data_IF_481341147943
#
_entry.id   IF_481341147943
#
_cell.length_a   1.000
_cell.length_b   1.000
_cell.length_c   1.000
_cell.angle_alpha   90.00
_cell.angle_beta   90.00
_cell.angle_gamma   90.00
#
_symmetry.space_group_name_H-M   'P 1'
#
loop_
_entity.id
_entity.type
_entity.pdbx_description
1 polymer ?
#
# COMPACT_ATOMS: atom_id res chain seq x y z
N UNK A 1 14.12 -23.90 2.99
CA UNK A 1 14.16 -23.02 1.84
C UNK A 1 15.53 -22.81 1.74
N UNK A 2 16.44 -23.64 2.19
CA UNK A 2 17.75 -23.68 1.86
C UNK A 2 18.20 -24.72 0.94
N UNK A 3 17.43 -25.71 1.36
CA UNK A 3 17.20 -27.27 0.05
C UNK A 3 17.10 -26.74 -1.55
N UNK A 4 16.56 -25.86 -1.79
CA UNK A 4 16.12 -25.28 -2.86
C UNK A 4 17.06 -24.50 -4.13
N UNK A 5 18.10 -24.10 -3.56
CA UNK A 5 19.39 -23.13 -3.94
C UNK A 5 18.31 -22.01 -5.10
N UNK A 6 17.47 -21.62 -5.15
CA UNK A 6 16.22 -20.83 -5.42
C UNK A 6 16.44 -19.32 -5.39
N UNK A 7 16.61 -18.96 -4.17
CA UNK A 7 16.66 -17.62 -3.49
C UNK A 7 17.97 -17.30 -2.57
N UNK A 8 18.89 -16.12 -3.07
CA UNK A 8 19.12 -15.79 -2.23
C UNK A 8 18.55 -14.79 -0.64
N UNK A 9 19.72 -14.81 0.40
CA UNK A 9 19.28 -14.34 0.94
C UNK A 9 19.23 -12.74 1.13
N UNK A 10 18.93 -12.16 -0.16
CA UNK A 10 19.42 -10.92 -0.92
C UNK A 10 18.23 -10.40 -1.10
N UNK A 11 17.30 -11.50 -1.49
CA UNK A 11 16.32 -11.70 -1.95
C UNK A 11 14.97 -11.21 -0.91
N UNK A 12 15.23 -11.46 0.27
CA UNK A 12 14.27 -11.23 1.03
C UNK A 12 14.09 -10.14 2.43
N UNK A 13 13.22 -9.23 1.94
CA UNK A 13 13.10 -8.07 3.39
C UNK A 13 12.71 -8.46 4.47
N UNK A 14 13.66 -8.88 5.32
CA UNK A 14 13.21 -9.50 6.57
C UNK A 14 12.46 -8.20 7.52
N UNK A 15 11.19 -8.24 8.60
CA UNK A 15 10.65 -7.18 9.39
C UNK A 15 10.63 -8.54 10.74
N UNK A 16 10.41 -7.54 11.61
CA UNK A 16 10.08 -8.16 12.90
C UNK A 16 8.92 -7.46 13.73
N UNK A 17 8.07 -8.48 14.38
CA UNK A 17 6.95 -7.75 14.62
C UNK A 17 6.85 -9.05 16.08
N UNK A 18 6.15 -7.91 17.49
CA UNK A 18 5.82 -8.57 18.45
C UNK A 18 4.46 -9.39 18.53
N UNK A 19 3.77 -9.01 17.77
CA UNK A 19 2.95 -9.95 17.38
C UNK A 19 3.07 -10.61 16.25
N UNK A 20 2.06 -11.78 16.06
CA UNK A 20 2.09 -12.18 14.70
C UNK A 20 0.54 -11.12 13.76
N UNK A 21 1.56 -10.69 12.49
CA UNK A 21 0.90 -9.61 11.79
C UNK A 21 -0.38 -10.29 11.01
N UNK A 22 -0.04 -11.75 10.73
CA UNK A 22 -1.24 -12.88 9.97
C UNK A 22 -1.58 -13.35 10.79
N UNK A 23 -3.26 -14.06 10.67
CA UNK A 23 -3.46 -15.24 11.63
C UNK A 23 -2.99 -16.71 10.55
N UNK A 24 -1.98 -16.72 9.34
CA UNK A 24 -1.40 -17.97 9.20
C UNK A 24 -0.88 -17.53 8.10
N UNK A 25 0.48 -18.82 7.82
CA UNK A 25 0.95 -18.52 6.41
C UNK A 25 0.43 -18.50 5.45
N UNK A 26 0.76 -18.03 4.28
CA UNK A 26 -0.39 -17.85 3.11
C UNK A 26 0.81 -18.00 1.50
N UNK A 27 1.23 -19.29 1.09
CA UNK A 27 1.82 -19.34 -0.18
C UNK A 27 1.27 -19.45 -1.11
N UNK A 28 1.11 -18.75 -1.63
CA UNK A 28 0.52 -18.77 -3.17
C UNK A 28 1.24 -18.24 -4.97
N UNK A 29 1.09 -19.22 -5.99
CA UNK A 29 1.96 -18.88 -7.11
C UNK A 29 0.76 -17.80 -7.78
N UNK A 30 1.38 -17.07 -8.63
CA UNK A 30 0.51 -16.03 -9.28
C UNK A 30 0.83 -15.36 -10.47
N UNK A 31 -0.06 -15.12 -11.56
CA UNK A 31 0.81 -14.53 -12.79
C UNK A 31 1.53 -13.31 -12.97
N UNK A 32 0.99 -12.30 -11.36
CA UNK A 32 1.38 -11.17 -11.18
C UNK A 32 1.45 -11.45 -9.65
N UNK A 33 2.54 -10.34 -9.35
CA UNK A 33 2.81 -10.43 -7.63
C UNK A 33 1.43 -9.20 -7.22
N UNK A 34 1.29 -8.20 -8.41
CA UNK A 34 0.43 -7.26 -8.19
C UNK A 34 -0.26 -6.86 -9.61
N UNK A 35 -1.23 -7.14 -9.49
CA UNK A 35 -2.47 -6.68 -11.24
C UNK A 35 -1.89 -5.39 -11.70
N UNK A 36 -1.52 -5.01 -12.38
CA UNK A 36 -1.86 -3.90 -13.19
C UNK A 36 -3.18 -4.19 -14.31
N UNK A 37 -3.31 -4.90 -14.85
CA UNK A 37 -4.44 -5.11 -15.94
C UNK A 37 -3.90 -5.24 -17.13
N UNK A 38 -2.87 -5.02 -17.47
CA UNK A 38 -1.95 -4.44 -18.87
C UNK A 38 -0.93 -5.32 -18.87
N UNK A 39 -0.41 -5.92 -20.50
CA UNK A 39 0.41 -6.72 -20.82
C UNK A 39 1.89 -5.98 -21.12
N UNK A 40 1.83 -4.54 -20.80
CA UNK A 40 2.72 -3.70 -21.10
C UNK A 40 4.12 -3.34 -20.53
N UNK A 41 3.65 -3.61 -18.73
CA UNK A 41 4.50 -3.89 -17.60
C UNK A 41 5.15 -5.09 -17.85
N UNK A 42 6.47 -4.89 -18.16
CA UNK A 42 7.45 -6.22 -17.64
C UNK A 42 9.03 -5.29 -17.20
N UNK A 43 8.94 -5.55 -15.76
CA UNK A 43 10.06 -4.94 -15.32
C UNK A 43 11.20 -5.95 -15.35
N UNK A 44 11.28 -7.47 -15.63
CA UNK A 44 11.97 -7.74 -15.93
C UNK A 44 13.19 -7.55 -17.58
N UNK A 45 12.54 -7.07 -18.52
CA UNK A 45 12.84 -6.01 -19.34
C UNK A 45 12.89 -4.47 -19.42
N UNK A 46 12.41 -4.12 -18.83
CA UNK A 46 12.03 -2.80 -18.69
C UNK A 46 11.69 -2.17 -17.51
N UNK A 47 12.41 -1.70 -16.90
CA UNK A 47 12.45 -0.76 -15.30
C UNK A 47 12.74 0.70 -15.15
N UNK A 48 11.87 1.14 -14.30
CA UNK A 48 12.47 2.70 -13.55
C UNK A 48 14.14 2.27 -12.76
N UNK A 49 14.56 3.41 -12.61
CA UNK A 49 15.93 3.38 -12.02
C UNK A 49 15.67 4.05 -10.69
N UNK A 50 16.42 2.73 -9.66
CA UNK A 50 16.06 3.24 -8.63
C UNK A 50 17.33 4.00 -7.57
N UNK A 51 15.99 4.66 -6.95
CA UNK A 51 16.71 5.84 -5.80
C UNK A 51 16.69 5.43 -4.26
N UNK A 52 18.24 5.40 -3.89
CA UNK A 52 18.30 5.02 -2.81
C UNK A 52 17.80 5.94 -1.34
N UNK A 53 17.05 5.06 -0.26
CA UNK A 53 16.59 5.87 0.57
C UNK A 53 17.31 7.19 1.18
N UNK A 54 18.57 7.04 1.33
CA UNK A 54 19.62 8.42 1.37
C UNK A 54 19.71 9.12 0.38
N UNK A 55 19.46 8.99 -0.83
CA UNK A 55 19.57 10.04 -2.05
C UNK A 55 17.85 10.80 -2.32
N UNK A 56 17.33 9.78 -1.34
CA UNK A 56 15.31 10.14 -2.03
C UNK A 56 15.73 11.60 -1.78
N UNK A 57 15.51 12.24 -0.53
CA UNK A 57 15.12 13.10 -0.11
C UNK A 57 15.82 14.42 -1.13
N UNK A 58 17.11 14.38 -1.76
CA UNK A 58 17.59 15.45 -2.02
C UNK A 58 17.21 14.94 -3.55
N UNK A 59 16.86 13.82 -4.10
CA UNK A 59 16.35 13.84 -5.45
C UNK A 59 14.94 14.34 -5.42
N UNK A 60 13.65 14.23 -4.59
CA UNK A 60 12.58 14.78 -4.57
C UNK A 60 11.98 16.08 -4.22
N UNK A 61 13.10 16.60 -3.74
CA UNK A 61 13.61 18.13 -3.69
C UNK A 61 14.07 18.43 -4.57
N UNK A 62 14.28 18.59 -5.82
CA UNK A 62 14.21 19.27 -7.28
C UNK A 62 13.33 19.76 -7.57
N UNK A 63 13.03 20.81 -8.43
CA UNK A 63 11.85 21.50 -8.63
C UNK A 63 11.27 20.78 -10.01
N UNK A 64 12.43 20.22 -10.92
CA UNK A 64 12.21 19.60 -12.25
C UNK A 64 11.86 18.22 -12.12
N UNK A 65 11.67 17.62 -10.86
CA UNK A 65 11.36 16.43 -10.25
C UNK A 65 9.57 16.38 -9.88
N UNK A 66 8.70 15.12 -10.69
CA UNK A 66 7.57 15.28 -10.37
C UNK A 66 7.01 13.73 -9.64
N UNK A 67 7.08 14.10 -8.31
CA UNK A 67 6.85 13.11 -7.30
C UNK A 67 5.23 12.49 -7.02
N UNK A 68 4.96 11.05 -7.65
CA UNK A 68 4.11 10.40 -7.90
C UNK A 68 4.00 9.30 -6.79
N UNK A 69 2.62 9.07 -6.04
CA UNK A 69 2.57 7.96 -5.12
C UNK A 69 1.77 7.17 -6.10
N UNK A 70 2.20 5.82 -6.15
CA UNK A 70 1.42 5.15 -7.15
C UNK A 70 0.42 4.28 -5.90
N UNK A 71 0.30 4.09 -4.73
CA UNK A 71 -0.63 3.61 -3.53
C UNK A 71 -1.93 4.20 -4.33
N UNK A 72 -2.83 3.44 -3.16
CA UNK A 72 -4.37 3.90 -3.44
C UNK A 72 -4.49 4.84 -2.80
N UNK A 73 -6.00 5.25 -2.64
CA UNK A 73 -6.17 6.61 -1.79
C UNK A 73 -6.51 6.43 -0.53
N UNK A 74 -6.82 5.29 0.12
CA UNK A 74 -6.89 4.62 1.17
C UNK A 74 -5.52 4.13 2.10
N UNK A 75 -4.56 4.28 1.09
CA UNK A 75 -3.00 4.19 1.86
C UNK A 75 -2.58 5.78 2.19
N UNK A 76 -2.60 6.64 0.75
CA UNK A 76 -2.00 7.61 1.00
C UNK A 76 -3.05 8.82 2.24
N UNK A 77 -4.33 8.84 2.28
CA UNK A 77 -4.79 9.02 3.20
C UNK A 77 -4.42 9.34 4.81
N UNK A 78 -3.42 8.20 5.23
CA UNK A 78 -2.85 8.22 6.55
C UNK A 78 -1.27 8.96 6.52
N UNK A 79 -0.51 8.80 5.35
CA UNK A 79 0.56 9.69 4.85
C UNK A 79 1.46 9.43 3.89
N UNK A 80 2.32 10.52 3.18
CA UNK A 80 2.36 10.31 1.79
C UNK A 80 3.95 11.56 2.13
N UNK A 81 4.53 11.17 0.67
CA UNK A 81 5.66 12.79 0.67
C UNK A 81 5.35 14.05 0.34
N UNK A 82 5.64 14.52 1.04
CA UNK A 82 5.26 15.87 0.83
C UNK A 82 5.28 16.31 -0.92
N UNK A 83 4.29 17.51 -1.35
CA UNK A 83 3.78 17.65 -2.76
C UNK A 83 4.11 15.99 -3.73
N UNK A 84 3.65 15.16 -3.24
CA UNK A 84 3.47 13.79 -4.00
C UNK A 84 2.07 14.64 -4.60
N UNK A 85 1.91 13.62 -6.08
CA UNK A 85 0.69 13.37 -6.82
C UNK A 85 -0.20 12.40 -6.43
N UNK A 86 -0.91 11.97 -6.19
CA UNK A 86 -1.48 11.13 -5.84
C UNK A 86 -3.01 10.89 -7.26
N UNK A 87 -2.53 9.82 -7.70
CA UNK A 87 -3.69 8.95 -8.70
C UNK A 87 -5.08 9.24 -8.74
N UNK A 88 -5.31 9.13 -7.06
CA UNK A 88 -7.02 9.06 -6.70
C UNK A 88 -7.39 7.40 -6.91
N UNK A 89 -6.61 6.58 -7.04
CA UNK A 89 -6.93 5.42 -7.45
C UNK A 89 -7.19 4.15 -6.53
N UNK A 90 -8.69 3.81 -6.31
CA UNK A 90 -9.08 2.43 -5.15
C UNK A 90 -8.58 0.85 -5.41
N UNK A 91 -7.56 1.12 -6.57
CA UNK A 91 -7.25 -0.02 -7.19
C UNK A 91 -5.71 0.35 -8.25
N UNK A 92 -4.55 -0.86 -8.18
CA UNK A 92 -3.84 -0.50 -8.68
C UNK A 92 -3.96 -0.89 -10.68
N UNK A 93 -4.88 -1.49 -11.00
CA UNK A 93 -5.91 -1.70 -12.13
C UNK A 93 -5.97 -0.25 -12.49
N UNK A 94 -6.21 0.17 -12.10
CA UNK A 94 -6.34 2.07 -12.61
C UNK A 94 -5.67 3.02 -12.81
N UNK A 95 -4.36 2.23 -12.34
CA UNK A 95 -3.07 3.44 -12.68
C UNK A 95 -2.85 3.60 -14.31
N UNK A 96 -2.81 2.46 -14.97
CA UNK A 96 -2.86 2.71 -16.40
C UNK A 96 -3.71 3.84 -16.63
N UNK A 97 -4.94 4.03 -16.63
CA UNK A 97 -6.01 4.60 -17.11
C UNK A 97 -5.44 6.22 -16.81
N UNK A 98 -5.05 6.57 -15.46
CA UNK A 98 -4.84 7.58 -14.99
C UNK A 98 -3.16 7.84 -15.75
N UNK A 99 -2.30 7.02 -16.18
CA UNK A 99 -1.03 7.35 -16.84
C UNK A 99 -1.74 8.14 -18.04
N UNK A 100 -2.92 7.37 -18.92
CA UNK A 100 -3.07 7.54 -20.21
C UNK A 100 -3.74 9.32 -19.87
N UNK A 101 -4.27 9.54 -19.16
CA UNK A 101 -5.15 10.80 -18.60
C UNK A 101 -3.74 11.83 -18.45
N UNK A 102 -2.34 11.31 -17.72
CA UNK A 102 -1.43 12.13 -17.74
C UNK A 102 -0.96 12.40 -18.80
N UNK A 103 -0.64 11.53 -19.87
CA UNK A 103 -0.09 11.61 -21.16
C UNK A 103 -0.90 12.74 -21.72
N UNK A 104 -2.03 12.83 -21.85
CA UNK A 104 -3.12 13.56 -22.67
C UNK A 104 -3.23 15.03 -21.95
N UNK A 105 -2.54 15.26 -20.69
CA UNK A 105 -2.15 16.72 -20.20
C UNK A 105 -0.98 17.32 -21.06
N UNK A 106 -0.59 17.15 -22.51
CA UNK A 106 0.70 17.37 -22.63
C UNK A 106 2.22 17.30 -21.36
N UNK A 107 2.25 16.64 -20.56
CA UNK A 107 3.41 16.26 -19.76
C UNK A 107 4.11 15.77 -20.71
N UNK A 108 5.71 16.94 -20.24
CA UNK A 108 6.90 16.70 -21.40
C UNK A 108 7.06 14.86 -20.91
N UNK A 109 7.74 14.22 -21.38
CA UNK A 109 7.90 12.74 -21.31
C UNK A 109 9.20 12.52 -21.16
N UNK A 110 10.33 13.53 -21.26
CA UNK A 110 11.21 14.25 -21.12
C UNK A 110 11.64 14.32 -18.98
N UNK A 111 10.51 15.12 -18.46
CA UNK A 111 10.35 14.96 -17.02
C UNK A 111 11.00 14.19 -16.42
N UNK A 112 11.52 14.34 -15.02
CA UNK A 112 12.39 13.12 -14.08
C UNK A 112 10.85 13.32 -13.86
N UNK A 113 10.50 11.88 -13.57
CA UNK A 113 9.31 11.47 -12.30
C UNK A 113 9.73 10.69 -11.18
N UNK A 114 9.39 10.97 -10.12
CA UNK A 114 9.90 9.99 -9.13
C UNK A 114 8.61 9.10 -8.18
N UNK A 115 9.04 7.85 -8.50
CA UNK A 115 7.78 7.32 -7.97
C UNK A 115 7.99 6.21 -6.49
N UNK A 116 7.02 6.43 -6.01
CA UNK A 116 7.43 5.36 -4.85
C UNK A 116 6.06 4.76 -3.82
N UNK A 117 6.15 3.24 -3.70
CA UNK A 117 4.64 3.06 -2.89
C UNK A 117 5.38 1.80 -1.62
N UNK A 118 4.40 1.03 -0.69
CA UNK A 118 5.37 1.03 0.32
C UNK A 118 6.46 -0.15 0.59
N UNK A 119 6.47 -1.13 -0.60
CA UNK A 119 7.72 -1.79 -0.75
C UNK A 119 8.40 -2.00 -1.84
N UNK A 120 8.25 -1.24 -2.70
CA UNK A 120 8.64 -1.03 -3.70
C UNK A 120 8.38 -1.46 -5.45
N UNK A 121 7.19 -2.82 -4.71
CA UNK A 121 7.17 -3.80 -6.20
C UNK A 121 5.85 -2.71 -6.91
N UNK A 122 4.77 -1.95 -6.43
CA UNK A 122 3.91 -1.50 -7.23
C UNK A 122 4.88 -0.76 -8.50
N UNK A 123 6.02 0.31 -7.95
CA UNK A 123 6.66 1.16 -8.82
C UNK A 123 7.44 0.41 -9.89
N UNK A 124 7.35 -1.33 -9.44
CA UNK A 124 8.36 -1.79 -11.08
C UNK A 124 7.54 -1.93 -11.88
N UNK A 125 6.16 -2.38 -11.44
CA UNK A 125 5.41 -2.51 -12.83
C UNK A 125 5.12 -1.11 -13.19
N UNK A 126 4.95 0.30 -12.32
CA UNK A 126 4.41 1.18 -12.79
C UNK A 126 5.66 1.78 -13.45
N UNK A 127 6.82 2.14 -13.46
CA UNK A 127 8.06 2.27 -14.15
C UNK A 127 8.30 1.96 -15.21
N UNK A 128 7.89 0.35 -15.33
CA UNK A 128 7.81 -0.25 -16.64
C UNK A 128 6.55 0.39 -17.43
N UNK A 129 5.64 0.02 -17.14
CA UNK A 129 4.77 0.40 -17.85
C UNK A 129 5.22 2.32 -17.93
N UNK A 130 4.90 2.77 -17.76
CA UNK A 130 5.34 4.90 -18.22
C UNK A 130 6.33 4.73 -18.93
N UNK A 131 7.49 3.78 -19.11
CA UNK A 131 8.68 3.55 -19.72
C UNK A 131 7.90 2.99 -21.29
N UNK A 132 7.45 1.91 -21.19
CA UNK A 132 6.70 1.30 -22.24
C UNK A 132 5.84 2.82 -23.19
N UNK A 133 5.21 3.61 -22.78
CA UNK A 133 4.59 4.58 -22.61
C UNK A 133 5.03 5.74 -23.27
N UNK A 134 6.85 5.59 -23.59
CA UNK A 134 7.60 6.43 -23.57
C UNK A 134 8.33 8.05 -22.70
N UNK A 135 7.65 7.54 -21.54
CA UNK A 135 8.53 8.40 -20.89
C UNK A 135 10.07 7.96 -20.44
N UNK A 136 11.01 8.83 -19.99
CA UNK A 136 11.83 8.28 -20.56
C UNK A 136 12.77 8.21 -18.65
N UNK A 137 12.35 9.50 -18.38
CA UNK A 137 13.37 9.73 -16.98
C UNK A 137 12.56 9.14 -15.79
N UNK A 138 12.18 7.86 -15.33
CA UNK A 138 11.53 7.32 -14.96
C UNK A 138 12.27 6.69 -13.66
N UNK A 139 12.45 7.21 -12.06
CA UNK A 139 12.81 6.78 -10.90
C UNK A 139 11.85 6.31 -10.07
N UNK A 140 12.78 5.14 -9.27
CA UNK A 140 11.36 5.06 -7.65
C UNK A 140 12.61 4.40 -6.89
N UNK A 141 11.90 4.83 -5.46
CA UNK A 141 12.64 4.79 -4.73
C UNK A 141 12.38 3.11 -4.02
N UNK A 142 13.66 2.82 -3.48
CA UNK A 142 14.30 1.61 -3.59
C UNK A 142 13.78 0.76 -2.14
N UNK A 143 13.25 -0.12 -2.26
CA UNK A 143 12.33 -0.69 -1.21
C UNK A 143 11.45 -0.07 -0.58
N UNK A 144 10.87 1.01 -1.18
CA UNK A 144 9.70 1.55 -0.50
C UNK A 144 9.61 2.65 0.37
N UNK A 145 8.34 3.25 0.52
CA UNK A 145 8.52 3.21 2.25
C UNK A 145 9.02 2.82 3.44
N UNK A 146 8.66 1.95 3.68
CA UNK A 146 9.10 1.07 4.41
C UNK A 146 10.91 0.61 4.69
N UNK A 147 11.78 0.68 3.73
CA UNK A 147 13.12 1.05 3.35
C UNK A 147 13.31 2.47 3.77
N UNK A 148 12.73 3.74 3.38
CA UNK A 148 12.94 4.91 3.77
C UNK A 148 12.39 5.06 4.90
N UNK A 149 11.31 4.91 5.52
CA UNK A 149 11.44 5.41 7.29
C UNK A 149 12.52 4.41 8.24
N UNK A 150 12.82 3.17 7.46
CA UNK A 150 13.74 2.06 8.22
C UNK A 150 15.29 3.19 8.30
N UNK A 151 15.63 3.98 7.41
CA UNK A 151 17.15 4.66 7.51
C UNK A 151 17.25 5.80 7.37
N UNK A 152 16.49 6.67 7.15
CA UNK A 152 16.33 7.93 7.47
C UNK A 152 15.60 8.54 8.51
N UNK A 153 15.97 9.11 9.18
CA UNK A 153 15.93 9.60 10.52
C UNK A 153 14.59 10.62 11.05
N UNK A 154 13.75 10.35 11.38
CA UNK A 154 12.59 11.04 11.42
C UNK A 154 12.63 12.45 11.36
N UNK A 155 13.38 13.49 11.83
CA UNK A 155 14.22 14.58 12.09
C UNK A 155 14.70 15.33 10.44
N UNK A 156 15.20 14.18 9.82
CA UNK A 156 15.68 14.72 8.57
C UNK A 156 14.16 13.79 6.85
N UNK A 157 13.58 13.33 7.72
CA UNK A 157 11.88 12.73 6.87
C UNK A 157 11.17 13.97 6.11
N UNK A 158 11.16 13.78 5.09
CA UNK A 158 10.05 14.25 4.17
C UNK A 158 8.93 13.17 4.44
N UNK A 159 8.80 12.02 4.74
CA UNK A 159 7.56 11.27 5.06
C UNK A 159 6.44 12.62 5.88
N UNK A 160 5.23 11.93 5.83
CA UNK A 160 4.73 12.55 6.51
C UNK A 160 3.07 11.76 6.72
N UNK A 161 2.76 11.67 8.05
CA UNK A 161 1.93 10.48 8.53
C UNK A 161 2.33 9.34 8.81
N UNK A 162 1.69 8.19 8.80
CA UNK A 162 1.88 6.66 9.27
C UNK A 162 1.59 6.07 7.57
N UNK A 163 2.61 5.12 7.28
CA UNK A 163 2.45 3.87 6.30
C UNK A 163 1.99 3.08 6.59
N UNK A 164 0.64 2.82 5.19
CA UNK A 164 -0.15 1.44 5.64
C UNK A 164 0.20 0.74 5.16
N UNK A 165 0.23 -0.69 6.20
CA UNK A 165 0.35 -2.07 5.71
C UNK A 165 -0.42 -2.87 5.35
N UNK A 166 -0.41 -4.14 4.94
CA UNK A 166 -1.30 -5.16 4.85
C UNK A 166 -1.84 -5.95 5.26
N UNK A 167 -1.33 -5.54 6.73
CA UNK A 167 -0.93 -6.66 8.10
C UNK A 167 -2.29 -6.02 9.04
N UNK A 168 -2.44 -7.06 9.87
CA UNK A 168 -3.14 -6.68 11.17
C UNK A 168 -2.63 -5.47 12.01
N UNK A 169 -1.60 -4.83 11.63
CA UNK A 169 -1.31 -3.79 12.03
C UNK A 169 -1.59 -2.45 11.46
N UNK A 170 -2.19 -2.32 10.39
CA UNK A 170 -2.99 -1.43 9.78
C UNK A 170 -2.01 -0.39 9.50
N UNK A 171 -1.28 0.00 10.19
CA UNK A 171 -0.21 1.29 9.65
C UNK A 171 0.91 1.19 10.62
N UNK A 172 2.30 1.80 10.22
CA UNK A 172 3.43 1.76 10.92
C UNK A 172 3.73 3.25 10.90
N UNK A 173 4.04 3.76 12.49
CA UNK A 173 4.97 4.80 12.38
C UNK A 173 6.41 5.02 12.10
N UNK A 174 6.89 6.34 11.95
CA UNK A 174 8.09 6.50 11.42
C UNK A 174 9.55 5.33 12.21
N UNK A 175 9.24 4.95 13.90
CA UNK A 175 9.99 4.30 14.27
C UNK A 175 9.61 3.05 13.79
N UNK A 176 8.62 2.71 12.77
CA UNK A 176 7.87 1.00 12.32
C UNK A 176 7.14 0.19 13.50
N UNK A 177 7.03 0.71 14.41
CA UNK A 177 6.08 0.15 14.89
C UNK A 177 4.53 0.82 15.06
N UNK A 178 3.67 -0.22 15.61
CA UNK A 178 2.24 -0.08 15.22
C UNK A 178 1.90 1.33 15.40
N UNK A 179 1.04 1.98 14.30
CA UNK A 179 0.83 3.15 14.25
C UNK A 179 -0.45 3.29 15.26
N UNK A 180 -1.84 4.48 15.08
CA UNK A 180 -2.71 4.89 15.45
C UNK A 180 -4.13 4.61 14.71
N UNK A 181 -3.51 4.19 13.86
CA UNK A 181 -5.30 3.79 12.86
C UNK A 181 -5.56 2.24 13.14
N UNK A 182 -6.50 1.82 13.51
CA UNK A 182 -7.36 0.42 12.92
C UNK A 182 -8.19 0.17 11.37
N UNK A 183 -8.35 -0.66 11.38
CA UNK A 183 -8.80 -1.21 10.03
C UNK A 183 -10.65 -1.60 9.96
N UNK A 184 -11.05 -0.67 9.31
CA UNK A 184 -12.80 -0.68 9.24
C UNK A 184 -12.96 -2.11 8.59
N UNK A 185 -13.44 -3.01 9.05
CA UNK A 185 -13.54 -4.27 8.68
C UNK A 185 -15.41 -4.54 7.40
N UNK A 186 -16.05 -3.50 7.38
CA UNK A 186 -16.95 -2.49 6.71
C UNK A 186 -16.13 -2.66 5.20
N UNK A 187 -15.81 -1.42 5.05
CA UNK A 187 -15.09 -0.80 3.71
C UNK A 187 -13.44 -0.96 3.76
N UNK A 188 -12.62 -1.20 4.31
CA UNK A 188 -11.18 -1.58 4.89
C UNK A 188 -10.60 -0.64 4.88
N UNK A 189 -11.08 0.64 5.46
CA UNK A 189 -10.38 2.26 5.11
C UNK A 189 -9.93 1.65 6.63
N UNK A 190 -8.78 2.51 6.17
CA UNK A 190 -7.85 2.58 7.69
C UNK A 190 -8.99 3.93 8.47
N UNK A 191 -8.85 3.87 9.65
CA UNK A 191 -9.80 4.52 10.58
C UNK A 191 -9.25 4.93 12.26
N UNK A 192 -9.65 6.09 12.52
CA UNK A 192 -8.92 7.18 13.58
C UNK A 192 -9.72 6.53 14.99
N UNK A 193 -9.11 6.80 16.04
CA UNK A 193 -9.68 6.38 17.41
C UNK A 193 -11.16 7.37 17.11
N UNK A 194 -11.30 8.84 16.88
CA UNK A 194 -12.23 9.91 17.02
C UNK A 194 -13.33 9.58 15.41
N UNK A 195 -13.12 8.48 14.39
CA UNK A 195 -13.88 8.06 13.82
C UNK A 195 -14.59 6.56 14.56
N UNK A 196 -14.11 5.98 15.67
CA UNK A 196 -14.56 4.84 15.99
C UNK A 196 -15.83 5.55 17.42
N UNK A 197 -15.14 6.40 18.03
CA UNK A 197 -16.16 7.24 19.06
C UNK A 197 -17.50 7.83 17.90
N UNK A 198 -17.88 8.04 16.75
CA UNK A 198 -18.70 8.74 15.74
C UNK A 198 -19.95 7.58 15.94
N UNK A 199 -21.50 8.27 16.06
CA UNK A 199 -22.44 7.41 15.90
C UNK A 199 -22.96 6.67 14.71
N UNK A 200 -21.67 6.82 13.55
CA UNK A 200 -21.71 6.17 12.44
C UNK A 200 -20.87 4.82 12.51
N UNK A 201 -19.95 5.15 13.53
CA UNK A 201 -19.21 3.86 13.86
C UNK A 201 -20.07 2.14 14.44
N UNK A 202 -19.87 1.15 14.00
CA UNK A 202 -20.13 0.11 14.50
C UNK A 202 -19.16 -0.92 14.08
N UNK A 203 -18.68 -1.79 14.83
CA UNK A 203 -17.43 -2.79 15.06
C UNK A 203 -17.63 -4.01 13.74
N UNK A 204 -17.15 -4.02 13.06
CA UNK A 204 -17.22 -4.68 11.88
C UNK A 204 -17.88 -4.46 10.73
N UNK A 205 -18.90 -3.60 10.72
CA UNK A 205 -20.39 -3.10 10.17
C UNK A 205 -19.76 -2.45 8.68
N UNK A 206 -20.00 -0.87 9.72
CA UNK A 206 -19.59 0.61 9.13
C UNK A 206 -18.42 1.40 9.98
N UNK A 207 -17.79 2.86 9.28
CA UNK A 207 -17.11 3.98 9.97
C UNK A 207 -17.99 4.87 9.23
N UNK A 208 -17.84 6.28 9.60
CA UNK A 208 -18.08 7.56 9.31
C UNK A 208 -18.03 7.22 7.41
N UNK A 209 -16.65 6.56 6.57
CA UNK A 209 -16.63 6.67 5.71
C UNK A 209 -17.72 5.82 4.46
N UNK A 210 -17.79 4.86 5.35
CA UNK A 210 -19.09 3.95 4.65
C UNK A 210 -20.56 3.73 5.25
N UNK A 211 -20.59 4.24 6.11
CA UNK A 211 -21.94 4.39 6.76
C UNK A 211 -23.16 4.15 6.00
N UNK A 212 -23.23 5.34 5.72
CA UNK A 212 -23.88 6.09 4.54
C UNK A 212 -23.92 5.36 3.35
N UNK A 213 -23.21 4.82 2.39
CA UNK A 213 -22.05 4.07 1.13
C UNK A 213 -23.26 2.73 1.19
N UNK A 214 -23.63 1.87 2.16
CA UNK A 214 -24.00 0.98 2.91
C UNK A 214 -25.39 0.88 3.11
N UNK A 215 -26.10 -0.40 2.04
CA UNK A 215 -27.52 -0.81 1.93
C UNK A 215 -27.85 -1.44 3.30
N UNK A 216 -29.13 -1.46 3.56
CA UNK A 216 -29.35 -2.38 5.07
C UNK A 216 -28.84 -3.99 4.75
N UNK A 217 -29.27 -4.39 3.66
CA UNK A 217 -28.62 -5.92 3.54
C UNK A 217 -27.13 -6.16 3.61
N UNK A 218 -26.79 -5.25 2.97
CA UNK A 218 -24.70 -5.16 3.76
C UNK A 218 -24.39 -4.94 4.78
N UNK A 219 -25.64 -4.09 5.55
CA UNK A 219 -25.24 -4.04 7.27
C UNK A 219 -25.49 -4.99 7.98
N UNK A 220 -26.37 -5.61 7.22
CA UNK A 220 -27.02 -6.87 8.27
C UNK A 220 -26.33 -8.10 8.17
N UNK A 221 -25.99 -8.39 6.82
CA UNK A 221 -24.91 -9.45 6.59
C UNK A 221 -23.38 -9.31 7.11
N UNK A 222 -23.03 -7.79 7.44
CA UNK A 222 -21.33 -7.65 8.35
C UNK A 222 -21.76 -7.58 9.79
N UNK A 223 -23.19 -7.71 10.05
CA UNK A 223 -23.49 -7.72 11.58
C UNK A 223 -23.22 -9.82 11.82
N UNK A 224 -24.05 -9.78 10.96
CA UNK A 224 -24.47 -11.46 10.89
C UNK A 224 -22.71 -11.93 11.03
N UNK A 225 -21.82 -12.00 10.06
CA UNK A 225 -20.62 -11.98 10.01
C UNK A 225 -19.57 -11.55 11.35
N UNK A 226 -19.88 -10.32 11.93
CA UNK A 226 -19.50 -9.82 13.24
C UNK A 226 -19.48 -10.67 14.90
N UNK A 227 -21.24 -10.97 14.68
CA UNK A 227 -21.69 -12.14 15.92
C UNK A 227 -21.06 -13.25 15.74
N UNK A 228 -20.78 -14.02 14.29
CA UNK A 228 -20.16 -15.32 14.58
C UNK A 228 -18.46 -15.01 15.21
N UNK A 229 -17.63 -13.90 14.69
CA UNK A 229 -16.19 -13.56 14.91
C UNK A 229 -16.40 -13.43 16.24
N UNK A 230 -17.54 -12.86 17.15
CA UNK A 230 -17.58 -12.63 18.17
C UNK A 230 -17.81 -13.76 19.18
N UNK A 231 -18.77 -14.81 18.96
CA UNK A 231 -19.03 -16.06 19.45
C UNK A 231 -17.97 -16.61 19.29
N UNK A 232 -17.27 -17.29 18.42
CA UNK A 232 -15.73 -17.56 18.22
C UNK A 232 -14.76 -17.20 19.22
N UNK A 233 -14.73 -15.82 19.39
CA UNK A 233 -14.13 -15.13 20.47
C UNK A 233 -14.09 -15.43 21.86
N UNK A 234 -15.57 -15.75 22.07
CA UNK A 234 -15.91 -15.83 23.41
C UNK A 234 -15.86 -17.82 23.62
N UNK A 235 -15.97 -18.65 22.64
CA UNK A 235 -15.27 -19.63 22.83
C UNK A 235 -14.16 -20.11 22.85
N UNK A 236 -13.18 -18.96 22.53
CA UNK A 236 -11.63 -19.70 22.35
C UNK A 236 -11.46 -20.21 20.84
N UNK A 237 -12.11 -20.38 20.27
CA UNK A 237 -12.20 -20.95 18.60
C UNK A 237 -11.31 -20.00 17.49
N UNK A 238 -11.12 -20.27 16.92
CA UNK A 238 -10.14 -19.61 15.46
C UNK A 238 -11.92 -19.23 14.75
N UNK A 239 -11.95 -17.88 14.62
CA UNK A 239 -12.95 -17.57 14.03
C UNK A 239 -13.20 -18.05 12.53
N UNK A 240 -14.88 -18.72 11.76
CA UNK A 240 -14.61 -18.82 10.69
C UNK A 240 -14.21 -19.04 9.08
N UNK A 241 -13.63 -19.38 8.85
CA UNK A 241 -12.57 -19.16 7.76
C UNK A 241 -10.96 -18.94 7.52
N UNK A 242 -10.60 -19.83 8.95
CA UNK A 242 -8.77 -20.09 9.37
C UNK A 242 -8.91 -21.47 9.22
N UNK A 243 -9.74 -22.27 9.64
CA UNK A 243 -9.94 -23.63 8.35
C UNK A 243 -10.15 -23.50 7.12
N UNK A 244 -9.57 -23.30 6.52
CA UNK A 244 -9.09 -24.14 4.97
C UNK A 244 -7.80 -24.83 4.90
N UNK A 245 -8.37 -26.06 4.89
CA UNK A 245 -6.89 -27.72 4.89
C UNK A 245 -6.66 -27.19 3.55
#
# INVERSE_FOLDING_TARGET
>A
LDKLNLLSLRDFKISVSTKAPFPRLKVKIKKEIVSMGTNLANPQELVGEYVQPEDWNQFISQDDVLVIDTRNTYECAIGTFKNSIQPETTNFREFPAWVDQLESSDINKDQKIAMFCTGGIRCEKASSFMKAKGFKNIHHLQGGILNYIEKIDESESLWEGECFVFDDRVALNHQLQVGSFDMCHGCRMPITESDQLSTKYQSGISCPNCFDHKTPEQKKRYADRQKQIDLAKQRNDKPHGSKRR
#
